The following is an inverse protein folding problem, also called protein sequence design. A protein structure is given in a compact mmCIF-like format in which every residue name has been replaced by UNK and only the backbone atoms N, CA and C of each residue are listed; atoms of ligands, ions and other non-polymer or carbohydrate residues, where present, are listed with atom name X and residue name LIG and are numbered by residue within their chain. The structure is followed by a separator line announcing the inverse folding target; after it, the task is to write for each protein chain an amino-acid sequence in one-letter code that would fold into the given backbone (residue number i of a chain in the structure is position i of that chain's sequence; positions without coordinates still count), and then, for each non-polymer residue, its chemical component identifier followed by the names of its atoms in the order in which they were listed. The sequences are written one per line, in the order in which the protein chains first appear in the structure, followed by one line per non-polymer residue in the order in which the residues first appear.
data_IF_245818188844
#
_entry.id   IF_245818188844
#
_cell.length_a   1.000
_cell.length_b   1.000
_cell.length_c   1.000
_cell.angle_alpha   90.00
_cell.angle_beta   90.00
_cell.angle_gamma   90.00
#
_symmetry.space_group_name_H-M   'P 1'
#
loop_
_entity.id
_entity.type
_entity.pdbx_description
1 polymer ?
#
# COMPACT_ATOMS: atom_id res chain seq x y z
N UNK A 1 1.34 2.63 4.98
CA UNK A 1 0.81 2.18 5.76
C UNK A 1 0.38 3.55 6.49
N UNK A 2 -0.94 3.46 6.83
CA UNK A 2 -1.56 4.93 7.58
C UNK A 2 -1.06 5.25 8.71
N UNK A 3 -0.63 4.32 9.82
CA UNK A 3 -0.14 4.52 10.87
C UNK A 3 1.47 5.18 11.38
N UNK A 4 1.67 5.23 9.69
CA UNK A 4 3.07 6.33 9.54
C UNK A 4 2.77 7.50 8.98
N UNK A 5 4.20 8.35 9.16
CA UNK A 5 4.03 9.38 8.08
C UNK A 5 5.12 9.18 6.93
N UNK A 6 4.42 9.72 6.12
CA UNK A 6 6.00 9.37 5.27
C UNK A 6 6.92 10.07 5.32
N UNK A 7 7.91 9.51 5.07
CA UNK A 7 9.44 9.65 6.08
C UNK A 7 10.01 10.54 5.01
N UNK A 8 9.46 10.79 3.71
CA UNK A 8 10.16 11.90 2.86
C UNK A 8 9.47 13.23 3.66
N UNK A 9 8.23 13.42 4.23
CA UNK A 9 7.89 14.37 4.50
C UNK A 9 8.22 15.15 6.09
N UNK A 10 9.39 14.31 6.60
CA UNK A 10 10.36 14.83 8.03
C UNK A 10 9.28 13.75 8.94
N UNK A 11 9.51 13.77 10.33
CA UNK A 11 9.44 12.94 11.32
C UNK A 11 8.24 13.52 11.94
N UNK A 12 7.11 12.97 13.02
CA UNK A 12 5.85 13.27 14.20
C UNK A 12 6.06 14.34 14.48
N UNK A 13 7.42 14.62 15.15
CA UNK A 13 7.56 16.05 15.60
C UNK A 13 8.03 17.28 15.01
N UNK A 14 8.42 17.00 13.31
CA UNK A 14 8.43 18.09 12.46
C UNK A 14 7.14 18.22 12.28
N UNK A 15 5.95 17.67 11.76
CA UNK A 15 4.63 18.03 11.67
C UNK A 15 3.77 18.34 12.67
N UNK A 16 4.31 18.22 14.03
CA UNK A 16 3.83 18.93 14.99
C UNK A 16 4.53 19.93 15.13
N UNK A 17 5.39 20.23 14.83
CA UNK A 17 6.27 21.81 14.77
C UNK A 17 4.94 22.79 13.68
N UNK A 18 5.36 22.08 12.83
CA UNK A 18 4.44 22.61 11.73
C UNK A 18 2.94 23.11 12.19
N UNK A 19 2.39 22.38 12.81
CA UNK A 19 1.04 22.57 13.15
C UNK A 19 0.91 23.36 14.44
N UNK A 20 1.31 23.27 15.45
CA UNK A 20 2.03 24.87 16.54
C UNK A 20 2.46 25.96 15.99
N UNK A 21 3.27 26.04 14.78
CA UNK A 21 4.04 27.36 14.69
C UNK A 21 2.99 27.64 13.28
N UNK A 22 1.78 27.27 12.61
CA UNK A 22 0.52 27.77 11.75
C UNK A 22 -0.29 28.11 13.00
N UNK A 23 -1.16 27.41 14.12
CA UNK A 23 -1.64 28.26 14.83
C UNK A 23 -1.40 28.79 15.42
N UNK A 24 -0.17 29.06 15.47
CA UNK A 24 0.46 30.40 16.75
C UNK A 24 -0.01 31.35 15.69
N UNK A 25 0.10 31.49 14.08
CA UNK A 25 -0.30 32.48 13.36
C UNK A 25 -1.80 32.68 12.54
N UNK A 26 -2.49 31.66 13.47
CA UNK A 26 -4.22 32.10 12.93
C UNK A 26 -3.98 31.36 11.69
N UNK A 27 -3.18 30.31 11.22
CA UNK A 27 -3.32 29.22 10.38
C UNK A 27 -3.88 27.71 10.09
N UNK A 28 -4.96 27.37 9.50
CA UNK A 28 -5.56 26.28 9.95
C UNK A 28 -4.93 25.71 9.08
N UNK A 29 -4.43 23.99 9.21
CA UNK A 29 -3.91 23.30 8.66
C UNK A 29 -5.46 21.79 8.13
N UNK A 30 -6.04 21.71 6.94
CA UNK A 30 -6.60 20.80 6.87
C UNK A 30 -5.96 19.75 6.16
N UNK A 31 -5.83 18.40 6.78
CA UNK A 31 -5.54 17.38 6.03
C UNK A 31 -6.36 16.27 5.11
N UNK A 32 -5.47 16.36 3.43
CA UNK A 32 -6.31 15.32 3.00
C UNK A 32 -5.92 13.97 3.02
N UNK A 33 -7.10 13.59 2.85
CA UNK A 33 -7.14 11.72 3.38
C UNK A 33 -7.48 11.04 2.27
N UNK A 34 -6.80 9.81 1.44
CA UNK A 34 -6.62 8.77 0.71
C UNK A 34 -7.58 7.97 1.33
N UNK A 35 -9.02 7.34 1.67
CA UNK A 35 -9.70 6.18 2.09
C UNK A 35 -10.07 5.52 1.08
N UNK A 36 -10.05 5.71 -0.41
CA UNK A 36 -10.54 5.43 -1.47
C UNK A 36 -9.71 3.82 -1.90
N UNK A 37 -8.38 4.24 -1.94
CA UNK A 37 -7.62 2.91 -2.71
C UNK A 37 -6.28 3.32 -2.23
N UNK A 38 -5.57 2.24 -2.18
CA UNK A 38 -3.80 2.00 -1.74
C UNK A 38 -3.00 1.90 -3.39
N UNK A 39 -1.67 2.58 -3.12
CA UNK A 39 -0.41 2.42 -4.15
C UNK A 39 -0.97 1.04 -4.68
N UNK A 40 0.25 1.33 -6.25
CA UNK A 40 0.61 -0.36 -6.89
C UNK A 40 1.33 -0.80 -6.05
N UNK A 41 1.30 -2.10 -6.54
CA UNK A 41 2.40 -3.05 -5.94
C UNK A 41 3.70 -2.60 -6.77
N UNK A 42 5.02 -2.25 -5.94
CA UNK A 42 6.20 -1.87 -6.00
C UNK A 42 7.78 -2.64 -6.05
N UNK A 43 8.64 -2.41 -6.50
CA UNK A 43 9.38 -4.09 -6.63
C UNK A 43 10.34 -3.94 -5.21
N UNK A 44 10.09 -2.86 -4.58
CA UNK A 44 10.50 -2.35 -3.08
C UNK A 44 9.77 -3.00 -2.22
N UNK A 45 8.80 -2.85 -2.56
CA UNK A 45 7.77 -3.20 -1.35
C UNK A 45 7.52 -4.66 -1.67
N UNK A 46 7.11 -5.37 -2.37
CA UNK A 46 7.27 -6.83 -2.53
C UNK A 46 8.43 -7.72 -2.36
N UNK A 47 9.95 -6.80 -2.31
CA UNK A 47 11.11 -7.62 -1.96
C UNK A 47 11.36 -7.38 -0.45
N UNK A 48 10.60 -6.02 0.27
CA UNK A 48 10.85 -6.20 1.41
C UNK A 48 9.68 -6.24 2.70
N UNK A 49 8.34 -6.42 2.02
CA UNK A 49 7.68 -7.10 3.07
C UNK A 49 7.00 -8.34 1.89
N UNK A 50 7.39 -9.17 1.14
CA UNK A 50 7.79 -10.75 0.92
C UNK A 50 6.25 -11.17 0.19
N UNK A 51 5.94 -10.42 -0.42
CA UNK A 51 4.59 -10.71 -1.32
C UNK A 51 5.15 -10.19 -3.10
N UNK A 52 4.01 -10.98 -3.90
CA UNK A 52 3.79 -10.74 -5.13
C UNK A 52 4.99 -12.13 -5.83
N UNK A 53 4.93 -12.04 -6.82
CA UNK A 53 5.78 -13.15 -7.96
C UNK A 53 6.09 -12.56 -8.60
N UNK A 54 7.49 -13.37 -9.25
CA UNK A 54 8.03 -12.80 -10.39
C UNK A 54 7.87 -14.04 -11.28
N UNK A 55 8.33 -13.92 -12.59
CA UNK A 55 8.69 -14.67 -13.59
C UNK A 55 9.94 -15.32 -13.48
N UNK A 56 10.86 -14.42 -12.83
CA UNK A 56 12.41 -14.93 -13.36
C UNK A 56 12.78 -15.09 -11.80
N UNK A 57 13.65 -16.49 -11.54
CA UNK A 57 14.08 -16.66 -10.54
C UNK A 57 15.61 -16.90 -10.42
N UNK A 58 16.39 -17.08 -9.06
CA UNK A 58 17.53 -17.82 -8.93
C UNK A 58 18.53 -16.64 -9.58
N UNK A 59 19.71 -17.23 -10.75
CA UNK A 59 20.47 -16.05 -10.90
C UNK A 59 20.05 -14.98 -12.05
N UNK A 60 19.02 -15.93 -12.82
CA UNK A 60 18.29 -14.66 -13.57
C UNK A 60 17.98 -13.17 -12.80
N UNK A 61 16.93 -13.87 -11.91
CA UNK A 61 16.60 -12.81 -11.14
C UNK A 61 17.80 -11.84 -10.44
N UNK A 62 18.62 -12.18 -9.86
CA UNK A 62 20.08 -11.43 -9.64
C UNK A 62 20.61 -11.01 -10.69
N UNK A 63 21.06 -11.33 -11.64
CA UNK A 63 21.30 -10.63 -13.45
C UNK A 63 20.46 -9.40 -13.61
N UNK A 64 18.88 -9.66 -13.54
CA UNK A 64 17.91 -8.81 -13.90
C UNK A 64 17.77 -7.67 -12.83
N UNK A 65 17.33 -8.38 -11.77
CA UNK A 65 16.94 -6.84 -10.71
C UNK A 65 18.21 -6.89 -9.48
N UNK A 66 18.73 -7.41 -9.19
CA UNK A 66 20.43 -7.39 -8.28
C UNK A 66 19.83 -7.99 -7.13
N UNK A 67 20.55 -7.28 -6.07
CA UNK A 67 20.64 -8.06 -4.93
C UNK A 67 19.12 -7.40 -4.16
N UNK A 68 19.26 -5.61 -4.60
CA UNK A 68 18.27 -4.56 -4.19
C UNK A 68 17.67 -4.07 -5.27
N UNK A 69 15.81 -4.54 -5.47
CA UNK A 69 15.26 -4.88 -6.66
C UNK A 69 14.65 -2.90 -6.95
N UNK A 70 15.56 -2.05 -6.05
CA UNK A 70 15.35 -0.54 -5.68
C UNK A 70 15.91 -0.09 -6.72
N UNK A 71 17.44 -1.09 -6.73
CA UNK A 71 17.73 0.02 -7.67
C UNK A 71 18.34 -0.38 -9.33
N UNK A 72 17.42 -1.40 -9.61
CA UNK A 72 16.87 -1.54 -11.06
C UNK A 72 16.86 -0.48 -11.78
N UNK A 73 17.02 -0.20 -13.28
CA UNK A 73 17.05 0.93 -14.28
C UNK A 73 16.97 0.25 -15.23
N UNK A 74 15.93 1.35 -16.40
CA UNK A 74 15.42 0.81 -17.64
C UNK A 74 16.41 0.81 -17.95
N UNK A 75 16.67 -0.03 -19.21
CA UNK A 75 17.69 -0.43 -20.48
C UNK A 75 17.32 0.46 -21.80
N UNK A 76 17.89 0.85 -22.81
CA UNK A 76 17.48 1.34 -23.99
C UNK A 76 16.33 1.12 -24.25
N UNK A 77 15.53 1.84 -24.47
CA UNK A 77 13.63 1.72 -25.68
C UNK A 77 12.91 0.69 -23.79
N UNK A 78 13.34 0.76 -22.83
CA UNK A 78 12.50 0.85 -21.59
C UNK A 78 12.11 2.17 -20.94
N UNK A 79 11.25 1.85 -20.24
CA UNK A 79 10.93 3.09 -19.05
C UNK A 79 10.71 2.52 -17.68
N UNK A 80 10.39 3.80 -16.58
CA UNK A 80 10.47 2.91 -15.32
C UNK A 80 9.25 2.26 -15.03
N UNK A 81 8.25 2.18 -16.14
CA UNK A 81 7.06 1.00 -15.75
C UNK A 81 7.84 -0.28 -16.31
N UNK A 82 8.86 -0.65 -17.22
CA UNK A 82 8.81 -1.97 -17.33
C UNK A 82 9.84 -2.90 -16.40
N UNK A 83 9.84 -2.25 -15.66
CA UNK A 83 9.91 -3.53 -14.22
C UNK A 83 8.47 -4.66 -14.49
N UNK A 84 7.35 -4.38 -14.58
CA UNK A 84 6.07 -4.75 -14.52
C UNK A 84 5.80 -5.65 -15.47
N UNK A 85 7.13 -6.31 -16.61
CA UNK A 85 7.40 -7.34 -17.57
C UNK A 85 7.70 -8.14 -16.43
N UNK A 86 8.14 -8.44 -15.43
CA UNK A 86 8.79 -9.53 -14.98
C UNK A 86 7.68 -9.58 -13.67
N UNK A 87 6.95 -9.06 -13.41
CA UNK A 87 5.81 -9.94 -12.61
C UNK A 87 4.74 -10.09 -12.80
N UNK A 88 4.69 -11.58 -12.31
CA UNK A 88 3.34 -12.54 -12.42
C UNK A 88 2.61 -12.04 -11.48
N UNK A 89 1.59 -10.80 -12.11
CA UNK A 89 0.42 -10.64 -11.74
C UNK A 89 -0.57 -11.35 -11.45
N UNK A 90 -0.55 -12.56 -12.42
CA UNK A 90 -1.70 -13.92 -11.66
C UNK A 90 -1.12 -14.82 -10.99
N UNK A 91 -0.25 -15.36 -10.67
CA UNK A 91 0.14 -15.68 -9.03
C UNK A 91 -0.39 -15.93 -7.57
N UNK A 92 -1.68 -16.42 -8.00
CA UNK A 92 -2.50 -16.47 -6.39
C UNK A 92 -1.69 -16.48 -4.92
N UNK A 93 -0.80 -17.32 -5.23
CA UNK A 93 0.02 -17.46 -3.69
C UNK A 93 0.76 -16.61 -3.32
N UNK A 94 2.00 -15.54 -4.10
CA UNK A 94 2.32 -14.16 -3.98
C UNK A 94 1.36 -13.60 -3.43
N UNK A 95 0.44 -13.47 -4.11
CA UNK A 95 -0.70 -12.09 -4.08
C UNK A 95 -1.31 -12.16 -3.13
N UNK A 96 -1.63 -13.28 -2.18
CA UNK A 96 -2.55 -13.76 -1.33
C UNK A 96 -1.98 -13.07 0.31
N UNK A 97 -0.37 -12.76 -0.10
CA UNK A 97 0.92 -12.12 0.83
C UNK A 97 0.36 -10.80 1.14
N UNK A 98 0.11 -9.97 0.35
CA UNK A 98 0.17 -8.64 0.09
C UNK A 98 -1.12 -7.76 0.78
N UNK A 99 -2.38 -7.49 0.51
CA UNK A 99 -3.54 -6.94 1.19
C UNK A 99 -4.67 -7.77 2.12
N UNK A 100 -4.17 -8.83 1.30
CA UNK A 100 -5.16 -10.22 1.82
C UNK A 100 -6.63 -9.93 0.89
N UNK A 101 -7.63 -10.46 0.27
CA UNK A 101 -8.90 -10.39 -0.22
C UNK A 101 -9.92 -9.66 0.28
N UNK A 102 -10.07 -9.64 1.84
CA UNK A 102 -10.95 -8.95 2.39
C UNK A 102 -10.22 -7.84 2.39
N UNK A 103 -9.26 -6.97 2.47
CA UNK A 103 -9.25 -5.41 1.86
C UNK A 103 -9.00 -4.83 0.80
N UNK A 104 -8.72 -5.40 -0.27
CA UNK A 104 -8.96 -4.68 -1.85
C UNK A 104 -9.66 -5.30 -2.53
N UNK A 105 -9.72 -4.73 -3.71
CA UNK A 105 -9.86 -5.15 -5.34
C UNK A 105 -9.56 -4.56 -5.99
N UNK A 106 -8.76 -6.00 -7.13
CA UNK A 106 -8.19 -5.78 -7.82
C UNK A 106 -7.92 -6.91 -9.01
N UNK A 107 -7.82 -6.28 -10.27
CA UNK A 107 -7.27 -7.69 -11.22
C UNK A 107 -6.25 -8.61 -10.95
N UNK A 108 -5.12 -8.53 -10.08
CA UNK A 108 -4.52 -9.19 -9.40
C UNK A 108 -4.57 -10.62 -9.06
N UNK A 109 -3.86 -11.64 -9.01
CA UNK A 109 -4.19 -12.59 -8.11
C UNK A 109 -5.33 -13.85 -8.03
N UNK A 110 -5.92 -13.44 -7.44
CA UNK A 110 -6.89 -14.38 -7.14
C UNK A 110 -8.19 -13.24 -5.97
N UNK A 111 -7.99 -11.61 -6.16
CA UNK A 111 -8.89 -10.54 -5.55
C UNK A 111 -9.79 -10.80 -6.24
N UNK A 112 -11.10 -10.47 -5.69
CA UNK A 112 -12.58 -9.93 -6.31
C UNK A 112 -11.94 -8.77 -7.56
N UNK A 113 -12.57 -9.14 -8.37
CA UNK A 113 -12.30 -8.02 -9.59
C UNK A 113 -12.91 -6.81 -9.68
N UNK A 114 -12.61 -5.11 -9.96
CA UNK A 114 -13.39 -4.25 -9.49
C UNK A 114 -14.23 -4.37 -10.50
N UNK A 115 -15.32 -3.69 -10.13
CA UNK A 115 -16.70 -3.31 -10.94
C UNK A 115 -17.02 -1.92 -11.75
N UNK A 116 -17.86 -1.52 -12.26
CA UNK A 116 -17.40 -0.84 -13.18
C UNK A 116 -18.39 0.39 -12.34
N UNK A 117 -19.03 0.33 -11.20
CA UNK A 117 -19.89 1.53 -10.48
C UNK A 117 -19.16 2.61 -9.95
N UNK A 118 -19.85 3.64 -9.06
CA UNK A 118 -18.92 4.52 -8.07
C UNK A 118 -18.41 3.46 -6.88
N UNK A 119 -19.14 2.37 -6.20
CA UNK A 119 -19.18 1.58 -5.43
C UNK A 119 -17.72 0.56 -5.49
N UNK A 120 -17.66 -0.02 -6.74
CA UNK A 120 -16.63 -0.96 -6.88
C UNK A 120 -15.33 -0.64 -7.51
N UNK A 121 -15.98 -0.41 -8.52
CA UNK A 121 -14.44 0.87 -9.60
C UNK A 121 -13.60 0.67 -8.91
N UNK A 122 -11.93 0.53 -9.75
CA UNK A 122 -10.90 0.72 -9.66
C UNK A 122 -10.09 1.83 -10.05
N UNK A 123 -9.66 3.06 -9.48
CA UNK A 123 -9.87 4.90 -9.89
C UNK A 123 -8.01 4.16 -10.83
N UNK A 124 -7.83 4.35 -11.61
CA UNK A 124 -6.89 4.30 -13.07
C UNK A 124 -5.93 2.98 -12.23
N UNK A 125 -6.62 1.89 -12.50
CA UNK A 125 -6.13 0.44 -11.90
C UNK A 125 -5.07 0.25 -10.36
N UNK A 126 -5.49 1.43 -9.79
CA UNK A 126 -5.10 1.37 -8.08
C UNK A 126 -6.10 0.45 -7.43
N UNK A 127 -4.91 -0.47 -6.46
CA UNK A 127 -6.32 -1.52 -6.06
C UNK A 127 -7.39 -0.46 -5.19
N UNK A 128 -9.24 -1.31 -5.04
CA UNK A 128 -10.03 -0.35 -4.63
C UNK A 128 -10.02 -1.11 -3.10
N UNK A 129 -9.77 -0.19 -2.16
CA UNK A 129 -9.94 -0.66 -0.66
C UNK A 129 -11.66 -1.07 -0.75
N UNK A 130 -11.95 -2.48 0.03
CA UNK A 130 -13.48 -2.86 0.34
C UNK A 130 -14.04 -1.98 1.66
N UNK A 131 -13.87 -0.66 1.49
CA UNK A 131 -14.43 0.45 2.53
C UNK A 131 -16.26 0.07 2.69
N UNK A 132 -16.73 -0.50 2.03
CA UNK A 132 -18.07 -1.24 2.01
C UNK A 132 -18.54 -2.81 2.55
N UNK A 133 -17.31 -3.24 2.54
CA UNK A 133 -17.37 -4.46 3.25
C UNK A 133 -17.53 -4.19 4.47
N UNK A 134 -18.92 -4.85 5.24
CA UNK A 134 -19.40 -5.39 6.75
C UNK A 134 -18.30 -6.50 7.46
N UNK A 135 -17.62 -7.07 6.53
CA UNK A 135 -17.10 -7.96 7.39
C UNK A 135 -15.33 -7.66 8.30
N UNK A 136 -15.24 -8.43 9.29
CA UNK A 136 -13.99 -8.25 9.62
C UNK A 136 -12.51 -8.58 9.07
N UNK A 137 -12.19 -7.68 8.66
CA UNK A 137 -11.05 -7.96 7.93
C UNK A 137 -9.31 -8.91 8.43
N UNK A 138 -9.20 -8.42 9.48
CA UNK A 138 -7.89 -8.18 10.40
C UNK A 138 -6.91 -7.29 10.08
N UNK A 139 -5.34 -7.59 9.91
CA UNK A 139 -4.35 -6.32 9.41
C UNK A 139 -4.34 -7.51 7.77
N UNK A 140 -4.23 -6.28 6.94
CA UNK A 140 -3.06 -6.62 5.45
C UNK A 140 -2.06 -7.43 6.29
N UNK A 141 -1.76 -8.64 4.73
CA UNK A 141 -1.29 -9.90 5.18
C UNK A 141 0.07 -9.20 5.50
N UNK A 142 0.88 -8.02 4.53
CA UNK A 142 2.03 -7.84 4.30
C UNK A 142 2.20 -7.06 5.30
N UNK A 143 1.53 -6.82 6.04
CA UNK A 143 2.15 -6.31 8.35
C UNK A 143 2.75 -6.98 8.64
N UNK A 144 2.62 -8.68 8.38
CA UNK A 144 3.52 -9.06 9.24
C UNK A 144 5.04 -9.10 8.85
N UNK A 145 5.11 -8.28 7.76
CA UNK A 145 6.92 -8.08 7.34
C UNK A 145 7.39 -6.84 7.40
N UNK A 146 6.29 -6.29 8.35
CA UNK A 146 6.22 -4.24 8.63
C UNK A 146 6.37 -4.54 9.76
N UNK A 147 7.52 -4.47 10.57
CA UNK A 147 8.19 -4.43 11.93
C UNK A 147 8.06 -2.94 12.27
N UNK A 148 8.15 -2.17 11.93
CA UNK A 148 7.79 -0.84 12.37
C UNK A 148 6.32 -0.16 12.17
N UNK A 149 5.34 -0.94 11.64
CA UNK A 149 4.06 -0.75 11.42
C UNK A 149 3.52 -0.11 12.73
N UNK A 150 2.71 0.55 13.30
CA UNK A 150 1.73 0.86 14.26
C UNK A 150 0.80 -0.01 14.13
N UNK A 151 0.24 -0.27 13.36
CA UNK A 151 -1.22 -0.98 13.35
C UNK A 151 -1.24 -2.02 14.43
N UNK A 152 -2.69 -2.50 15.11
CA UNK A 152 -2.44 -3.54 15.69
C UNK A 152 -3.84 -4.41 15.48
N UNK A 153 -3.92 -5.31 15.26
CA UNK A 153 -5.46 -6.00 14.93
C UNK A 153 -6.57 -5.87 16.12
N UNK A 154 -7.86 -5.26 15.75
CA UNK A 154 -8.92 -4.69 16.52
C UNK A 154 -9.83 -5.99 16.42
N UNK A 155 -10.50 -6.74 17.21
CA UNK A 155 -11.41 -7.79 16.83
C UNK A 155 -12.16 -7.04 16.37
N UNK A 156 -13.34 -7.53 15.59
CA UNK A 156 -14.25 -7.00 14.61
C UNK A 156 -14.30 -5.67 13.64
N UNK A 157 -13.01 -5.35 13.52
CA UNK A 157 -12.77 -4.07 12.81
C UNK A 157 -12.84 -4.49 11.30
N UNK A 158 -13.35 -3.61 10.70
CA UNK A 158 -13.69 -3.76 9.01
C UNK A 158 -12.89 -2.95 8.38
N UNK A 159 -12.37 -3.16 7.19
CA UNK A 159 -11.64 -2.40 6.11
C UNK A 159 -11.28 -0.61 6.62
N UNK A 160 -12.86 -0.25 6.88
CA UNK A 160 -13.07 1.38 7.01
C UNK A 160 -13.07 1.49 8.73
N UNK A 161 -13.31 0.38 9.21
CA UNK A 161 -12.94 1.03 11.11
C UNK A 161 -11.62 0.97 11.28
N UNK A 162 -11.09 0.56 10.49
CA UNK A 162 -8.94 0.64 10.41
C UNK A 162 -8.97 1.73 10.36
N UNK A 163 -8.83 2.17 8.70
CA UNK A 163 -8.75 3.18 8.19
C UNK A 163 -9.59 4.58 8.84
N UNK A 164 -10.54 4.11 9.21
CA UNK A 164 -11.13 5.62 10.59
C UNK A 164 -10.05 5.92 11.56
N UNK A 165 -10.06 4.49 12.20
CA UNK A 165 -9.25 4.46 13.69
C UNK A 165 -7.81 4.92 13.38
N UNK A 166 -7.36 4.59 12.26
CA UNK A 166 -5.57 4.86 11.69
C UNK A 166 -5.85 6.55 11.34
N UNK A 167 -6.29 7.01 10.93
CA UNK A 167 -6.63 8.45 9.81
C UNK A 167 -7.09 9.49 11.22
N UNK A 168 -7.70 8.73 12.20
CA UNK A 168 -8.02 9.82 12.67
C UNK A 168 -7.25 10.16 14.00
N UNK A 169 -5.77 8.99 13.99
CA UNK A 169 -4.98 9.61 15.10
C UNK A 169 -3.91 10.50 14.92
N UNK A 170 -4.53 10.89 13.86
CA UNK A 170 -3.07 11.95 12.94
C UNK A 170 -4.16 13.75 13.48
N UNK A 171 -5.25 13.55 13.44
CA UNK A 171 -6.01 14.45 13.93
C UNK A 171 -6.29 14.86 15.46
N UNK A 172 -5.58 15.14 15.98
CA UNK A 172 -6.06 15.49 17.43
C UNK A 172 -5.14 17.08 18.47
#
# INVERSE_FOLDING_TARGET
DWTKLDANMGTEDDLRRLVDEAHKRGIRILFDVVMNHTGYATLADMQEYQFGALYIHGDELKKTLGAHWTNWTPHAGQSWHSFNDYINFSDKTGWEKWWGKKWIRTDIGDYDNPGFDDLTMSLAFLPDVKTESTEPSGLPNFYRHKPDTAAKAIPGYTPRDYLTHWLSQWVR
#
